data_IF_588403287446
#
_entry.id   IF_588403287446
#
_cell.length_a   1.000
_cell.length_b   1.000
_cell.length_c   1.000
_cell.angle_alpha   90.00
_cell.angle_beta   90.00
_cell.angle_gamma   90.00
#
_symmetry.space_group_name_H-M   'P 1'
#
loop_
_entity.id
_entity.type
_entity.pdbx_description
1 polymer ?
#
# COMPACT_ATOMS: atom_id res chain seq x y z
N UNK A 1 22.55 -2.70 -2.74
CA UNK A 1 21.32 -3.32 -1.73
C UNK A 1 20.27 -2.94 -2.91
N UNK A 2 19.34 -3.51 -3.00
CA UNK A 2 18.09 -2.75 -3.91
C UNK A 2 17.60 -2.58 -2.53
N UNK A 3 17.54 -1.36 -2.53
CA UNK A 3 16.56 -0.62 -1.81
C UNK A 3 14.73 -0.44 -1.97
N UNK A 4 14.22 -1.24 -1.97
CA UNK A 4 12.67 -1.42 -2.35
C UNK A 4 11.79 -0.49 -1.07
N UNK A 5 10.90 -0.01 -1.41
CA UNK A 5 10.27 1.25 -1.09
C UNK A 5 9.03 0.72 -0.71
N UNK A 6 8.03 0.96 0.03
CA UNK A 6 6.69 1.09 0.53
C UNK A 6 6.01 2.37 -0.26
N UNK A 7 5.09 1.44 -1.54
CA UNK A 7 4.22 2.63 -2.05
C UNK A 7 3.26 3.33 -1.24
N UNK A 8 3.34 4.26 -0.64
CA UNK A 8 2.78 5.49 0.24
C UNK A 8 1.41 5.94 -0.56
N UNK A 9 2.03 6.48 -1.75
CA UNK A 9 1.50 7.30 -2.52
C UNK A 9 -0.06 6.77 -3.27
N UNK A 10 0.23 5.25 -3.22
CA UNK A 10 -0.54 4.16 -4.32
C UNK A 10 -1.86 3.95 -2.56
N UNK A 11 -1.06 3.64 -1.64
CA UNK A 11 -2.05 3.51 -0.44
C UNK A 11 -3.03 4.81 -0.60
N UNK A 12 -2.63 5.92 0.06
CA UNK A 12 -3.16 7.42 -0.11
C UNK A 12 -4.33 7.17 -1.41
N UNK A 13 -4.37 7.09 -2.39
CA UNK A 13 -4.63 6.69 -3.28
C UNK A 13 -6.13 5.81 -2.99
N UNK A 14 -5.85 4.72 -2.93
CA UNK A 14 -7.11 3.60 -2.49
C UNK A 14 -7.64 3.76 -1.18
N UNK A 15 -6.87 4.66 -0.17
CA UNK A 15 -7.89 5.21 0.68
C UNK A 15 -9.12 5.84 0.27
N UNK A 16 -8.66 7.07 -0.50
CA UNK A 16 -9.20 8.21 -1.19
C UNK A 16 -10.40 7.46 -1.87
N UNK A 17 -10.26 6.53 -3.21
CA UNK A 17 -11.30 5.84 -3.40
C UNK A 17 -12.04 4.62 -2.62
N UNK A 18 -11.57 4.76 -1.47
CA UNK A 18 -12.09 3.97 -0.18
C UNK A 18 -13.62 4.49 0.47
N UNK A 19 -12.99 5.71 0.35
CA UNK A 19 -13.56 6.99 1.71
C UNK A 19 -12.94 6.25 2.97
N UNK A 20 -11.67 5.49 2.93
CA UNK A 20 -11.22 5.25 4.16
C UNK A 20 -9.47 6.51 4.32
N UNK A 21 -10.23 7.00 5.90
CA UNK A 21 -9.44 7.64 5.98
C UNK A 21 -7.87 7.13 7.18
N UNK A 22 -6.85 7.22 7.17
CA UNK A 22 -5.64 6.97 7.45
C UNK A 22 -5.56 6.62 9.05
N UNK A 23 -6.67 6.77 10.20
CA UNK A 23 -7.03 6.56 11.11
C UNK A 23 -7.94 5.22 11.30
N UNK A 24 -8.84 5.29 10.30
CA UNK A 24 -9.53 3.73 9.89
C UNK A 24 -8.69 2.66 9.82
N UNK A 25 -7.80 2.91 8.96
CA UNK A 25 -6.61 1.96 8.43
C UNK A 25 -5.58 1.57 9.47
N UNK A 26 -5.21 2.49 10.16
CA UNK A 26 -4.83 2.45 11.54
C UNK A 26 -5.21 1.26 12.64
N UNK A 27 -7.05 1.41 12.56
CA UNK A 27 -7.56 0.99 13.27
C UNK A 27 -7.63 -0.40 12.83
N UNK A 28 -8.20 -1.09 11.19
CA UNK A 28 -8.39 -2.14 11.02
C UNK A 28 -6.92 -3.10 10.79
N UNK A 29 -5.42 -2.16 10.49
CA UNK A 29 -4.61 -3.03 10.24
C UNK A 29 -4.04 -3.43 12.02
N UNK A 30 -4.54 -2.70 13.25
CA UNK A 30 -4.25 -2.59 14.52
C UNK A 30 -2.83 -2.50 14.64
N UNK A 31 -2.51 -0.78 14.30
CA UNK A 31 -1.35 -0.34 14.59
C UNK A 31 -2.07 1.26 15.26
N UNK A 32 -0.78 1.84 15.51
CA UNK A 32 -1.50 3.49 15.86
C UNK A 32 -1.04 4.54 14.54
N UNK A 33 -2.04 5.66 15.01
CA UNK A 33 -2.31 6.68 14.18
C UNK A 33 -0.45 7.20 13.47
N UNK A 34 -0.07 7.32 14.52
CA UNK A 34 1.39 7.54 14.52
C UNK A 34 2.05 6.83 13.39
N UNK A 35 2.04 5.33 13.85
CA UNK A 35 2.92 4.68 12.96
C UNK A 35 2.59 4.18 11.01
N UNK A 36 0.97 4.81 10.94
CA UNK A 36 0.31 4.48 10.15
C UNK A 36 1.21 6.14 9.49
N UNK A 37 1.09 7.60 10.13
CA UNK A 37 1.32 8.50 9.80
C UNK A 37 3.12 8.12 8.96
N UNK A 38 3.88 7.53 9.78
CA UNK A 38 5.46 7.39 9.71
C UNK A 38 5.67 6.66 8.18
N UNK A 39 4.52 5.54 8.22
CA UNK A 39 4.21 4.64 6.70
C UNK A 39 3.94 5.76 5.39
N UNK A 40 2.75 6.20 5.54
CA UNK A 40 2.48 7.26 4.49
C UNK A 40 3.42 8.37 4.23
N UNK A 41 4.12 8.29 5.23
CA UNK A 41 5.38 10.16 4.94
C UNK A 41 6.70 9.11 4.48
N UNK A 42 6.72 7.96 4.12
CA UNK A 42 7.34 7.37 3.50
C UNK A 42 9.15 7.14 4.75
N UNK A 43 8.81 7.77 6.08
CA UNK A 43 9.24 7.89 7.01
C UNK A 43 10.24 6.13 8.04
N UNK A 44 9.16 5.61 7.84
CA UNK A 44 9.53 4.09 7.98
C UNK A 44 9.05 3.43 6.84
N UNK A 45 9.38 2.14 6.87
CA UNK A 45 8.92 0.76 6.43
C UNK A 45 7.70 0.46 7.31
N UNK A 46 7.03 -0.40 7.06
CA UNK A 46 5.86 -1.39 7.78
C UNK A 46 7.16 -2.64 7.81
N UNK A 47 7.13 -3.48 8.97
CA UNK A 47 7.40 -4.48 8.82
C UNK A 47 6.52 -5.75 7.96
N UNK A 48 6.89 -6.99 7.36
CA UNK A 48 6.33 -7.30 7.00
C UNK A 48 4.95 -8.26 7.20
N UNK A 49 4.39 -8.44 8.48
CA UNK A 49 3.29 -8.84 9.10
C UNK A 49 1.75 -7.92 9.04
N UNK A 50 2.81 -6.59 8.97
CA UNK A 50 1.89 -4.98 9.30
C UNK A 50 1.37 -4.81 7.48
N UNK A 51 2.84 -4.98 7.17
CA UNK A 51 2.20 -4.86 5.82
C UNK A 51 1.35 -5.16 4.76
N UNK A 52 1.21 -6.95 5.47
CA UNK A 52 0.61 -7.84 4.40
C UNK A 52 -1.10 -7.70 5.20
N UNK A 53 -0.95 -6.75 6.34
CA UNK A 53 -2.62 -6.28 7.22
C UNK A 53 -3.21 -5.20 6.13
N UNK A 54 -2.06 -4.12 5.89
CA UNK A 54 -2.61 -3.36 5.22
C UNK A 54 -2.90 -3.38 3.70
N UNK A 55 -1.88 -4.43 2.78
CA UNK A 55 -2.58 -4.94 1.62
C UNK A 55 -4.20 -5.47 2.14
N UNK A 56 -4.17 -6.43 3.20
CA UNK A 56 -5.53 -7.32 3.11
C UNK A 56 -6.74 -5.95 3.45
N UNK A 57 -6.42 -5.01 4.43
CA UNK A 57 -7.17 -3.84 4.26
C UNK A 57 -7.81 -2.96 3.00
N UNK A 58 -6.85 -3.01 2.29
CA UNK A 58 -7.18 -1.83 1.01
C UNK A 58 -7.94 -2.90 -0.07
N UNK A 59 -7.51 -4.68 -0.19
CA UNK A 59 -7.55 -5.48 -0.91
C UNK A 59 -6.82 -5.33 -2.23
N UNK A 60 -5.76 -4.98 -2.01
CA UNK A 60 -4.90 -4.98 -2.81
C UNK A 60 -3.58 -5.58 -2.36
N UNK A 61 -2.62 -6.46 -3.80
CA UNK A 61 -1.80 -6.95 -3.59
C UNK A 61 -0.50 -6.62 -3.26
N UNK A 62 0.46 -7.11 -2.59
CA UNK A 62 1.77 -7.14 -2.48
C UNK A 62 2.23 -6.08 -3.19
N UNK A 63 2.22 -6.56 -4.54
CA UNK A 63 3.06 -6.15 -5.85
C UNK A 63 2.59 -4.93 -6.12
N UNK A 64 1.07 -4.50 -5.68
CA UNK A 64 0.55 -3.41 -6.22
C UNK A 64 0.99 -2.34 -5.34
N UNK A 65 1.63 -2.33 -3.74
CA UNK A 65 1.90 -1.80 -3.03
C UNK A 65 3.83 -1.43 -2.77
N UNK A 66 4.28 -2.48 -2.81
CA UNK A 66 5.95 -2.61 -3.21
C UNK A 66 7.02 -1.64 -4.12
N UNK A 67 7.29 -1.10 -4.24
CA UNK A 67 7.87 -0.65 -5.33
C UNK A 67 9.21 -0.72 -5.09
N UNK A 68 9.97 -2.06 -6.10
CA UNK A 68 11.36 -1.85 -6.63
C UNK A 68 11.68 -0.80 -7.16
N UNK A 69 12.83 -0.03 -6.42
CA UNK A 69 13.66 1.10 -7.07
C UNK A 69 14.26 1.14 -8.04
N UNK A 70 14.27 -0.19 -8.76
CA UNK A 70 14.38 -0.06 -10.37
C UNK A 70 13.49 -0.31 -11.31
N UNK A 71 12.23 -0.95 -10.78
CA UNK A 71 11.17 -0.60 -11.86
C UNK A 71 10.77 0.47 -12.51
N UNK A 72 10.84 0.40 -13.99
CA UNK A 72 10.80 1.65 -14.63
C UNK A 72 8.53 1.76 -14.19
N UNK A 73 8.19 2.64 -13.61
CA UNK A 73 6.95 3.03 -13.28
C UNK A 73 6.16 3.16 -14.57
N UNK A 74 5.79 2.76 -15.78
CA UNK A 74 4.46 2.46 -16.16
C UNK A 74 4.44 0.43 -16.94
N UNK A 75 3.90 -0.37 -16.27
CA UNK A 75 2.90 -1.15 -16.81
C UNK A 75 1.84 -1.56 -16.37
N UNK A 76 0.68 -0.84 -16.70
CA UNK A 76 -0.86 -0.49 -16.11
C UNK A 76 -0.78 -2.23 -17.46
N UNK A 77 -1.04 -3.34 -16.43
CA UNK A 77 -1.54 -4.52 -17.40
C UNK A 77 -3.14 -5.11 -16.45
N UNK A 78 -4.43 -4.22 -17.01
CA UNK A 78 -5.57 -4.70 -16.92
C UNK A 78 -5.11 -6.02 -17.21
N UNK A 79 -5.95 -6.66 -16.42
CA UNK A 79 -6.26 -7.99 -16.17
C UNK A 79 -7.94 -8.21 -15.88
N UNK A 80 -8.85 -7.21 -16.52
CA UNK A 80 -10.40 -7.66 -16.41
C UNK A 80 -10.29 -8.53 -17.60
N UNK A 81 -10.66 -10.11 -16.98
CA UNK A 81 -10.90 -11.27 -17.89
C UNK A 81 -12.15 -10.69 -18.76
N UNK A 82 -12.02 -10.68 -20.30
CA UNK A 82 -13.45 -10.46 -21.02
C UNK A 82 -13.54 -11.72 -21.41
N UNK A 83 -14.61 -12.53 -21.16
CA UNK A 83 -14.76 -13.82 -21.45
C UNK A 83 -16.60 -13.34 -22.65
N UNK A 84 -16.27 -13.36 -23.50
CA UNK A 84 -17.80 -13.97 -24.64
C UNK A 84 -16.51 -14.57 -25.94
#
# INVERSE_FOLDING_TARGET
MKSALFNADEVKRRLYLQGMHGQQLAAVVGVSNASISYYLSGQRTPSAPVFLRICKALGAEPEDLYVDADAPASSVATSSGNAA
#
